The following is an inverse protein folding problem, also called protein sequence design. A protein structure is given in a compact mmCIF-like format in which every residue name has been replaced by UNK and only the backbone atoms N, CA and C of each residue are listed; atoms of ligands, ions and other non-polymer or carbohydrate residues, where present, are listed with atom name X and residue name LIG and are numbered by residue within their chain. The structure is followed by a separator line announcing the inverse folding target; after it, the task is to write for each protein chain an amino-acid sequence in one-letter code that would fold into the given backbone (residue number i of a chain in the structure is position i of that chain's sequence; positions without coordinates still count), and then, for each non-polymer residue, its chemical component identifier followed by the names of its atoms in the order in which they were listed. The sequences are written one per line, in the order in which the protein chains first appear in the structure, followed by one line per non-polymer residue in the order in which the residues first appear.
data_IF_937741166787
#
_entry.id   IF_937741166787
#
_cell.length_a   1.000
_cell.length_b   1.000
_cell.length_c   1.000
_cell.angle_alpha   90.00
_cell.angle_beta   90.00
_cell.angle_gamma   90.00
#
_symmetry.space_group_name_H-M   'P 1'
#
loop_
_entity.id
_entity.type
_entity.pdbx_description
1 polymer ?
#
# COMPACT_ATOMS: atom_id res chain seq x y z
N UNK A 1 21.45 1.93 1.21
CA UNK A 1 20.26 2.45 1.46
C UNK A 1 20.47 3.11 0.25
N UNK A 2 19.54 3.07 -0.86
CA UNK A 2 19.99 4.35 -1.78
C UNK A 2 19.01 5.78 -1.08
N UNK A 3 19.36 6.56 -1.78
CA UNK A 3 19.29 7.97 -1.42
C UNK A 3 17.75 8.10 -1.23
N UNK A 4 16.94 7.50 -2.16
CA UNK A 4 15.78 8.02 -1.66
C UNK A 4 15.30 7.16 -0.88
N UNK A 5 15.75 6.21 -0.02
CA UNK A 5 15.43 5.47 0.99
C UNK A 5 15.20 6.52 2.31
N UNK A 6 16.74 7.41 2.37
CA UNK A 6 16.93 8.78 3.13
C UNK A 6 15.57 9.55 2.95
N UNK A 7 15.36 9.74 1.88
CA UNK A 7 14.69 10.90 1.94
C UNK A 7 13.46 11.26 2.49
N UNK A 8 13.13 9.54 1.71
CA UNK A 8 11.51 8.91 2.20
C UNK A 8 11.37 8.92 3.66
N UNK A 9 12.59 8.49 4.49
CA UNK A 9 12.97 7.93 5.96
C UNK A 9 13.04 9.68 6.56
N UNK A 10 13.17 10.72 5.87
CA UNK A 10 13.26 12.19 6.77
C UNK A 10 11.87 12.67 6.95
N UNK A 11 11.32 12.36 5.74
CA UNK A 11 9.80 12.90 5.37
C UNK A 11 9.18 12.31 6.31
N UNK A 12 9.12 11.24 6.71
CA UNK A 12 8.20 9.97 7.33
C UNK A 12 8.66 10.57 8.86
N UNK A 13 9.66 11.10 9.36
CA UNK A 13 10.12 11.93 10.42
C UNK A 13 9.40 12.89 10.73
N UNK A 14 9.65 14.32 9.70
CA UNK A 14 8.89 15.23 9.50
C UNK A 14 7.20 15.16 9.60
N UNK A 15 7.12 14.33 9.18
CA UNK A 15 5.60 14.16 9.52
C UNK A 15 5.11 13.40 10.86
N UNK A 16 5.66 12.67 11.06
CA UNK A 16 5.32 12.21 13.00
C UNK A 16 5.61 13.45 13.66
N UNK A 17 6.69 14.27 13.61
CA UNK A 17 7.15 15.60 14.34
C UNK A 17 7.52 15.25 15.62
N UNK A 18 6.91 16.30 16.70
CA UNK A 18 7.16 15.79 18.22
C UNK A 18 6.51 15.02 18.93
N UNK A 19 5.82 14.07 17.95
CA UNK A 19 4.95 12.58 18.82
C UNK A 19 5.79 11.99 19.84
N UNK A 20 5.26 11.56 21.16
CA UNK A 20 6.10 10.83 21.85
C UNK A 20 6.05 9.26 20.86
N UNK A 21 7.22 8.81 20.70
CA UNK A 21 7.24 7.01 19.99
C UNK A 21 8.74 6.85 20.34
N UNK A 22 8.58 5.62 20.44
CA UNK A 22 10.26 5.04 20.33
C UNK A 22 10.61 4.79 19.07
N UNK A 23 11.41 5.01 18.49
CA UNK A 23 12.59 4.71 17.36
C UNK A 23 13.35 3.72 17.38
N UNK A 24 13.01 2.59 16.64
CA UNK A 24 14.24 1.85 16.50
C UNK A 24 14.58 1.46 14.85
N UNK A 25 16.02 2.10 14.46
CA UNK A 25 16.43 1.53 12.85
C UNK A 25 17.16 0.30 13.00
N UNK A 26 16.36 -0.58 12.46
CA UNK A 26 16.89 -1.78 12.22
C UNK A 26 17.35 -2.20 10.93
N UNK A 27 18.93 -2.27 10.63
CA UNK A 27 19.44 -2.55 9.39
C UNK A 27 19.58 -4.20 8.98
N UNK A 28 18.61 -4.00 7.94
CA UNK A 28 18.59 -5.63 7.44
C UNK A 28 19.72 -5.52 6.55
N UNK A 29 20.72 -6.90 7.26
CA UNK A 29 21.77 -7.38 6.46
C UNK A 29 21.34 -8.47 5.32
N UNK A 30 21.61 -8.08 3.75
CA UNK A 30 21.21 -9.39 3.21
C UNK A 30 22.10 -10.19 3.19
N UNK A 31 21.80 -11.77 3.33
CA UNK A 31 23.03 -12.86 3.92
C UNK A 31 23.55 -12.88 2.52
N UNK A 32 24.83 -12.89 2.11
CA UNK A 32 25.90 -13.29 1.56
C UNK A 32 26.24 -14.52 1.78
N UNK A 33 25.35 -15.51 2.80
CA UNK A 33 25.91 -16.72 2.34
C UNK A 33 24.64 -17.69 2.21
N UNK A 34 25.33 -18.93 1.38
CA UNK A 34 23.91 -19.76 1.04
C UNK A 34 23.79 -20.42 2.50
N UNK A 35 23.80 -20.16 3.61
CA UNK A 35 23.68 -21.15 4.88
C UNK A 35 22.37 -20.50 6.02
N UNK A 36 21.70 -19.66 5.76
CA UNK A 36 20.77 -18.66 6.27
C UNK A 36 18.99 -18.60 5.21
N UNK A 37 19.17 -19.22 5.25
CA UNK A 37 17.54 -19.62 4.60
C UNK A 37 16.66 -18.98 6.01
N UNK A 38 17.21 -18.65 6.98
CA UNK A 38 16.28 -18.22 8.41
C UNK A 38 15.73 -17.45 8.12
N UNK A 39 14.66 -17.08 8.25
CA UNK A 39 13.78 -15.79 8.32
C UNK A 39 14.53 -14.69 9.34
N UNK A 40 14.77 -13.67 9.43
CA UNK A 40 15.56 -12.72 10.17
C UNK A 40 14.34 -12.98 11.72
N UNK A 41 15.58 -13.05 12.84
CA UNK A 41 14.81 -13.17 13.92
C UNK A 41 14.37 -11.76 14.46
N UNK A 42 12.93 -11.19 14.25
CA UNK A 42 12.51 -9.77 14.09
C UNK A 42 12.36 -9.88 15.70
N UNK A 43 12.11 -11.38 16.67
CA UNK A 43 11.28 -11.01 18.36
C UNK A 43 11.61 -9.98 18.30
N UNK A 44 13.11 -9.74 18.87
CA UNK A 44 13.66 -8.46 19.83
C UNK A 44 13.08 -7.05 19.45
N UNK A 45 12.60 -6.84 18.36
CA UNK A 45 12.02 -5.76 17.98
C UNK A 45 10.44 -5.38 18.40
N UNK A 46 9.77 -6.57 18.91
CA UNK A 46 8.67 -6.45 19.24
C UNK A 46 8.05 -5.90 20.82
N UNK A 47 8.02 -4.43 21.05
CA UNK A 47 7.63 -4.65 22.40
C UNK A 47 5.99 -5.26 22.70
N UNK A 48 6.32 -5.29 23.91
CA UNK A 48 4.74 -6.12 24.02
C UNK A 48 3.72 -5.16 24.68
N UNK A 49 3.92 -4.32 24.85
CA UNK A 49 2.80 -3.16 25.67
C UNK A 49 2.51 -1.98 24.78
N UNK A 50 3.39 -2.34 23.46
CA UNK A 50 2.87 -1.20 22.39
C UNK A 50 1.83 -1.25 21.16
N UNK A 51 1.84 -0.22 20.42
CA UNK A 51 1.55 -0.47 18.49
C UNK A 51 2.85 -0.34 18.34
N UNK A 52 3.40 -1.45 17.82
CA UNK A 52 4.46 -1.73 17.14
C UNK A 52 4.34 -1.09 15.23
N UNK A 53 4.97 -0.41 14.87
CA UNK A 53 4.68 0.23 13.65
C UNK A 53 5.81 -0.02 12.82
N UNK A 54 5.96 -0.97 11.50
CA UNK A 54 7.29 -1.04 10.72
C UNK A 54 7.44 -0.72 9.87
N UNK A 55 7.94 0.08 9.16
CA UNK A 55 8.21 0.91 8.31
C UNK A 55 9.26 0.15 7.24
N UNK A 56 9.10 -0.75 6.01
CA UNK A 56 9.61 -1.72 5.14
C UNK A 56 10.47 -0.13 4.13
N UNK A 57 11.47 -0.07 4.57
CA UNK A 57 12.91 0.65 3.28
C UNK A 57 13.21 0.44 2.13
N UNK A 58 12.50 -1.09 1.44
CA UNK A 58 12.86 -1.83 0.62
C UNK A 58 12.60 -2.20 -0.40
N UNK A 59 12.67 -1.87 -1.61
CA UNK A 59 11.99 -2.21 -3.02
C UNK A 59 12.80 -3.62 -3.35
N UNK A 60 13.51 -4.23 -2.77
CA UNK A 60 13.68 -5.93 -3.28
C UNK A 60 13.14 -6.75 -2.78
N UNK A 61 12.29 -7.21 -3.75
CA UNK A 61 11.61 -8.48 -3.54
C UNK A 61 11.79 -9.61 -2.58
N UNK A 62 13.09 -9.97 -2.90
CA UNK A 62 13.72 -11.01 -1.52
C UNK A 62 13.54 -9.99 -0.39
N UNK A 63 14.18 -9.60 0.19
CA UNK A 63 14.30 -8.43 1.47
C UNK A 63 13.02 -8.46 1.81
N UNK A 64 11.69 -8.28 1.43
CA UNK A 64 10.34 -7.61 1.78
C UNK A 64 9.69 -8.76 1.98
N UNK A 65 10.13 -10.27 1.48
CA UNK A 65 9.45 -11.68 1.82
C UNK A 65 10.10 -12.24 2.85
N UNK A 66 11.42 -11.98 3.27
CA UNK A 66 12.12 -12.16 3.92
C UNK A 66 11.77 -11.40 5.41
N UNK A 67 11.76 -10.33 5.28
CA UNK A 67 11.23 -9.51 6.62
C UNK A 67 10.09 -9.79 6.78
N UNK A 68 8.86 -9.90 5.96
CA UNK A 68 7.78 -10.15 6.49
C UNK A 68 7.57 -11.62 6.83
N UNK A 69 8.12 -12.35 6.49
CA UNK A 69 8.47 -14.17 6.84
C UNK A 69 9.18 -14.08 8.36
N UNK A 70 9.67 -13.16 8.40
CA UNK A 70 10.24 -12.70 9.81
C UNK A 70 9.69 -12.37 10.75
N UNK A 71 8.74 -11.49 10.67
CA UNK A 71 7.59 -10.95 11.49
C UNK A 71 6.65 -11.76 11.64
N UNK A 72 5.74 -12.45 10.84
CA UNK A 72 5.06 -13.38 10.46
C UNK A 72 5.89 -14.88 11.68
N UNK A 73 6.99 -15.04 11.57
CA UNK A 73 7.61 -15.90 12.04
C UNK A 73 7.62 -15.63 13.85
N UNK A 74 7.70 -14.57 14.10
CA UNK A 74 8.20 -13.41 15.60
C UNK A 74 6.11 -14.18 15.77
N UNK A 75 4.95 -13.78 15.44
CA UNK A 75 4.24 -13.54 15.80
C UNK A 75 3.92 -15.05 16.74
N UNK A 76 4.27 -16.24 15.42
CA UNK A 76 3.61 -17.25 15.53
C UNK A 76 5.23 -18.64 16.97
N UNK A 77 5.75 -17.54 17.09
CA UNK A 77 6.49 -18.36 17.73
C UNK A 77 6.31 -17.69 19.32
N UNK A 78 5.79 -16.26 19.46
CA UNK A 78 4.96 -15.96 20.75
C UNK A 78 3.99 -16.53 21.14
N UNK A 79 2.94 -16.57 19.44
CA UNK A 79 1.83 -17.43 20.34
C UNK A 79 1.69 -18.74 20.63
N UNK A 80 3.05 -19.54 19.55
CA UNK A 80 2.69 -21.47 20.53
C UNK A 80 3.44 -21.15 21.89
N UNK A 81 3.90 -20.34 22.83
CA UNK A 81 4.60 -20.36 23.73
C UNK A 81 3.20 -19.72 24.41
N UNK A 82 2.05 -19.62 24.40
CA UNK A 82 0.60 -19.31 24.98
C UNK A 82 1.16 -17.91 25.37
N UNK A 83 1.91 -17.21 25.07
CA UNK A 83 1.97 -15.51 25.18
C UNK A 83 0.99 -14.67 23.95
N UNK A 84 0.38 -13.49 24.18
CA UNK A 84 -0.68 -12.76 23.84
C UNK A 84 0.93 -11.89 22.56
N UNK A 85 0.76 -12.20 21.37
CA UNK A 85 1.75 -11.89 20.40
C UNK A 85 1.55 -9.95 20.47
N UNK A 86 2.41 -9.21 20.60
CA UNK A 86 2.24 -7.67 20.35
C UNK A 86 1.57 -7.26 19.12
N UNK A 87 0.90 -6.34 18.96
CA UNK A 87 0.27 -6.01 18.24
C UNK A 87 1.51 -5.02 17.31
N UNK A 88 1.14 -5.15 15.99
CA UNK A 88 2.08 -4.53 15.11
C UNK A 88 1.44 -4.40 13.91
N UNK A 89 1.87 -3.40 12.78
CA UNK A 89 1.52 -3.05 11.72
C UNK A 89 2.64 -2.61 10.19
N UNK A 90 2.07 -3.18 9.43
CA UNK A 90 3.55 -3.16 8.14
C UNK A 90 3.26 -1.81 7.39
N UNK A 91 3.31 -1.16 7.38
CA UNK A 91 3.20 -0.22 6.29
C UNK A 91 4.96 -0.45 4.96
N UNK A 92 3.56 -0.89 4.16
CA UNK A 92 4.55 -1.35 2.85
C UNK A 92 3.98 -0.38 1.82
N UNK A 93 4.69 -1.33 0.39
CA UNK A 93 4.54 -0.37 -1.05
C UNK A 93 3.41 -1.11 -1.57
N UNK A 94 2.36 -0.51 -2.18
CA UNK A 94 1.69 -0.99 -3.31
C UNK A 94 2.41 -1.65 -4.64
N UNK A 95 3.66 -1.53 -4.75
CA UNK A 95 4.27 -1.99 -5.35
C UNK A 95 4.52 -3.78 -5.29
N UNK A 96 4.15 -3.71 -3.75
CA UNK A 96 4.60 -5.09 -3.35
C UNK A 96 3.34 -6.10 -3.95
N UNK A 97 2.56 -5.63 -4.47
CA UNK A 97 1.28 -6.44 -5.44
C UNK A 97 1.62 -7.20 -6.31
N UNK A 98 3.01 -6.50 -7.13
CA UNK A 98 3.66 -6.87 -8.31
C UNK A 98 4.73 -7.64 -8.15
N UNK A 99 4.84 -8.02 -7.13
CA UNK A 99 6.44 -9.25 -7.06
C UNK A 99 5.01 -10.95 -6.82
N UNK A 100 6.14 -11.55 -7.55
CA UNK A 100 5.44 -12.81 -8.06
C UNK A 100 6.04 -13.57 -7.00
N UNK A 101 7.12 -14.01 -6.09
CA UNK A 101 7.79 -14.62 -5.49
C UNK A 101 6.99 -14.49 -3.91
N UNK A 102 6.19 -13.24 -4.10
CA UNK A 102 5.74 -12.90 -2.72
C UNK A 102 4.54 -13.83 -1.87
N UNK A 103 4.33 -14.73 -1.09
CA UNK A 103 3.02 -15.05 -0.71
C UNK A 103 1.79 -14.20 -0.29
N UNK A 104 0.66 -13.23 -0.87
CA UNK A 104 0.21 -12.71 -0.44
C UNK A 104 -0.67 -13.16 0.99
N UNK A 105 -1.00 -13.81 1.30
CA UNK A 105 -1.21 -14.85 2.76
C UNK A 105 -0.34 -13.76 3.79
N UNK A 106 0.84 -13.68 3.61
CA UNK A 106 1.63 -13.04 4.27
C UNK A 106 1.00 -11.50 5.27
N UNK A 107 0.35 -10.72 3.75
CA UNK A 107 0.12 -9.17 4.10
C UNK A 107 -0.98 -9.61 5.10
N UNK A 108 -1.69 -10.47 5.47
CA UNK A 108 -3.03 -10.72 5.98
C UNK A 108 -2.10 -10.77 7.83
N UNK A 109 -1.53 -11.51 7.53
CA UNK A 109 -0.44 -11.88 8.76
C UNK A 109 0.08 -10.95 9.82
N UNK A 110 0.80 -10.18 8.58
CA UNK A 110 1.36 -9.07 8.96
C UNK A 110 0.64 -7.68 9.27
N UNK A 111 -0.88 -7.83 8.87
CA UNK A 111 -1.14 -6.53 8.79
C UNK A 111 -0.94 -5.34 7.86
N UNK A 112 -0.45 -5.76 7.01
CA UNK A 112 -0.17 -4.63 5.96
C UNK A 112 -0.84 -3.94 5.64
N UNK A 113 -0.29 -2.39 5.38
CA UNK A 113 -0.92 -1.30 4.97
C UNK A 113 -0.32 -1.17 3.98
N UNK A 114 -1.02 -0.33 3.09
CA UNK A 114 0.07 0.42 2.21
C UNK A 114 -1.13 1.65 1.68
N UNK A 115 -0.93 2.55 1.02
CA UNK A 115 -0.91 3.84 0.33
C UNK A 115 -1.01 3.30 -1.11
N UNK A 116 -2.23 3.55 -1.75
CA UNK A 116 -2.50 3.30 -2.99
C UNK A 116 -3.24 4.34 -3.86
N UNK A 117 -2.71 5.06 -4.93
CA UNK A 117 -3.50 6.23 -5.80
C UNK A 117 -4.65 5.22 -6.61
N UNK A 118 -4.63 4.28 -7.01
CA UNK A 118 -5.43 3.04 -7.54
C UNK A 118 -5.73 2.14 -7.24
N UNK A 119 -7.14 1.69 -6.57
CA UNK A 119 -7.93 0.74 -5.99
C UNK A 119 -8.81 0.44 -6.77
N UNK A 120 -9.51 -0.42 -7.65
CA UNK A 120 -10.30 -0.65 -7.82
C UNK A 120 -11.17 -1.60 -6.56
N UNK A 121 -12.58 -1.11 -6.09
CA UNK A 121 -13.24 -1.70 -5.10
C UNK A 121 -14.13 -3.11 -5.69
N UNK A 122 -13.50 -3.95 -6.05
CA UNK A 122 -14.15 -5.10 -6.86
C UNK A 122 -15.59 -5.70 -6.08
N UNK A 123 -15.97 -5.29 -5.34
CA UNK A 123 -17.55 -5.68 -4.58
C UNK A 123 -18.28 -4.71 -4.56
N UNK A 124 -17.46 -3.87 -4.97
CA UNK A 124 -18.62 -2.76 -5.46
C UNK A 124 -19.94 -2.53 -6.91
N UNK A 125 -20.67 -2.69 -7.15
CA UNK A 125 -21.77 -2.80 -7.32
C UNK A 125 -20.82 -1.91 -9.37
N UNK A 126 -20.69 -0.89 -9.15
CA UNK A 126 -20.64 0.24 -10.12
C UNK A 126 -19.15 -1.14 -10.57
N UNK A 127 -17.79 -1.37 -9.94
CA UNK A 127 -16.93 -2.35 -10.69
C UNK A 127 -17.55 -3.68 -10.75
N UNK A 128 -18.61 -4.05 -10.08
CA UNK A 128 -19.09 -5.57 -10.87
C UNK A 128 -19.81 -5.14 -12.13
N UNK A 129 -20.47 -4.36 -12.06
CA UNK A 129 -21.30 -3.84 -13.70
C UNK A 129 -20.24 -3.54 -14.81
N UNK A 130 -19.28 -2.42 -14.01
CA UNK A 130 -18.17 -2.24 -15.96
C UNK A 130 -17.05 -3.64 -16.12
N UNK A 131 -16.91 -4.22 -15.07
CA UNK A 131 -16.30 -6.22 -15.04
C UNK A 131 -17.14 -6.97 -16.38
N UNK A 132 -18.36 -6.99 -16.23
CA UNK A 132 -19.41 -7.83 -16.81
C UNK A 132 -19.85 -7.22 -17.96
N UNK A 133 -19.84 -5.20 -18.11
CA UNK A 133 -20.15 -5.08 -19.46
C UNK A 133 -18.14 -5.48 -20.93
N UNK A 134 -17.44 -4.91 -19.82
CA UNK A 134 -16.22 -5.10 -20.09
C UNK A 134 -15.90 -6.43 -20.62
N UNK A 135 -16.15 -7.09 -20.10
CA UNK A 135 -16.01 -9.25 -20.33
C UNK A 135 -17.10 -9.43 -21.71
N UNK A 136 -18.13 -8.47 -21.64
CA UNK A 136 -19.43 -9.09 -23.03
C UNK A 136 -18.50 -8.55 -24.03
N UNK A 137 -17.71 -7.39 -23.79
CA UNK A 137 -17.41 -6.29 -25.26
C UNK A 137 -16.06 -6.72 -25.95
N UNK A 138 -15.54 -7.47 -25.00
CA UNK A 138 -13.63 -7.88 -25.49
C UNK A 138 -13.50 -9.68 -25.06
N UNK A 139 -14.18 -9.99 -24.31
CA UNK A 139 -13.70 -11.47 -23.89
C UNK A 139 -13.01 -11.80 -22.59
N UNK A 140 -12.83 -10.65 -22.00
CA UNK A 140 -11.62 -11.20 -21.35
C UNK A 140 -11.98 -9.84 -19.93
N UNK A 141 -11.52 -10.24 -19.06
CA UNK A 141 -11.68 -9.23 -17.87
C UNK A 141 -10.86 -8.11 -17.79
N UNK A 142 -11.31 -6.92 -17.39
CA UNK A 142 -10.37 -5.79 -17.28
C UNK A 142 -8.94 -5.97 -16.40
N UNK A 143 -8.03 -5.46 -16.83
CA UNK A 143 -6.77 -5.45 -16.23
C UNK A 143 -6.58 -3.55 -15.66
N UNK A 144 -5.65 -3.55 -14.34
CA UNK A 144 -5.33 -1.91 -14.14
C UNK A 144 -5.59 -1.07 -15.10
N UNK A 145 -4.92 -1.39 -16.60
CA UNK A 145 -4.90 -0.41 -17.30
C UNK A 145 -6.09 0.09 -18.27
N UNK A 146 -7.29 -0.79 -18.17
CA UNK A 146 -8.53 -0.82 -18.05
C UNK A 146 -9.32 0.37 -17.57
N UNK A 147 -9.38 0.09 -15.62
CA UNK A 147 -10.10 0.76 -15.17
C UNK A 147 -9.22 2.01 -15.29
N UNK A 148 -8.11 2.34 -15.80
CA UNK A 148 -7.29 3.80 -15.65
C UNK A 148 -7.54 4.53 -16.47
N UNK A 149 -8.07 3.33 -17.58
CA UNK A 149 -8.35 4.24 -19.19
C UNK A 149 -10.01 4.80 -18.75
N UNK A 150 -10.90 3.85 -17.97
CA UNK A 150 -12.36 4.34 -17.71
C UNK A 150 -12.37 5.27 -17.47
N UNK A 151 -11.33 5.17 -15.80
CA UNK A 151 -11.07 6.31 -15.14
C UNK A 151 -10.78 7.66 -16.09
N UNK A 152 -9.83 8.03 -16.54
CA UNK A 152 -9.30 9.55 -17.61
C UNK A 152 -10.29 9.68 -18.13
N UNK A 153 -11.36 8.98 -19.03
CA UNK A 153 -11.96 9.06 -20.03
C UNK A 153 -13.35 10.02 -18.97
N UNK A 154 -13.83 9.64 -17.90
CA UNK A 154 -15.12 9.87 -17.32
C UNK A 154 -14.44 11.08 -16.41
N UNK A 155 -13.13 11.53 -16.13
CA UNK A 155 -12.71 13.29 -15.63
C UNK A 155 -12.32 13.67 -16.42
N UNK A 156 -11.74 13.19 -17.77
CA UNK A 156 -11.33 14.42 -19.32
C UNK A 156 -12.18 14.39 -19.77
N UNK A 157 -13.36 13.42 -20.54
CA UNK A 157 -14.09 13.29 -21.82
C UNK A 157 -14.84 14.75 -21.55
N UNK A 158 -15.82 15.28 -20.69
CA UNK A 158 -16.27 16.64 -20.35
C UNK A 158 -15.59 17.89 -21.48
N UNK A 159 -14.45 17.56 -20.84
CA UNK A 159 -13.54 18.53 -21.37
C UNK A 159 -13.38 18.69 -22.99
N UNK A 160 -13.07 17.54 -23.25
CA UNK A 160 -13.51 17.29 -24.77
C UNK A 160 -13.89 17.84 -25.46
N UNK A 161 -15.14 18.52 -25.14
CA UNK A 161 -16.29 18.69 -25.99
C UNK A 161 -16.99 20.51 -25.85
N UNK A 162 -15.85 20.64 -24.82
CA UNK A 162 -15.74 22.01 -26.18
C UNK A 162 -16.22 23.63 -24.91
N UNK A 163 -17.62 23.20 -24.47
CA UNK A 163 -18.51 24.34 -23.88
C UNK A 163 -17.85 24.65 -22.52
N UNK A 164 -17.25 24.36 -21.85
CA UNK A 164 -16.68 24.40 -20.25
C UNK A 164 -15.02 24.75 -20.17
N UNK A 165 -14.82 25.81 -19.13
CA UNK A 165 -13.94 25.43 -18.77
C UNK A 165 -13.40 24.68 -17.68
N UNK A 166 -13.17 23.86 -17.78
CA UNK A 166 -13.59 22.28 -17.25
C UNK A 166 -12.15 22.43 -16.18
N UNK A 167 -12.71 22.94 -15.02
CA UNK A 167 -11.51 23.37 -13.43
C UNK A 167 -11.86 22.20 -12.75
N UNK A 168 -10.20 21.64 -12.71
CA UNK A 168 -10.57 20.39 -11.94
C UNK A 168 -10.33 20.45 -10.57
N UNK A 169 -10.22 22.23 -10.04
CA UNK A 169 -9.71 22.32 -8.98
C UNK A 169 -11.33 22.18 -7.81
N UNK A 170 -10.73 21.32 -7.07
CA UNK A 170 -12.00 21.52 -5.78
C UNK A 170 -12.87 20.68 -6.25
N UNK A 171 -12.84 19.45 -7.76
CA UNK A 171 -13.99 18.78 -7.93
C UNK A 171 -13.41 17.32 -7.35
N UNK A 172 -14.32 16.89 -7.10
CA UNK A 172 -14.22 15.44 -6.31
C UNK A 172 -15.07 14.46 -7.31
N UNK A 173 -14.06 13.29 -8.07
CA UNK A 173 -14.08 12.33 -9.15
C UNK A 173 -14.52 11.11 -8.74
N UNK A 174 -15.41 10.40 -8.53
CA UNK A 174 -15.17 8.80 -8.12
C UNK A 174 -15.64 7.59 -9.08
N UNK A 175 -14.76 7.45 -10.04
CA UNK A 175 -15.44 6.31 -10.99
C UNK A 175 -15.15 5.34 -10.56
N UNK A 176 -14.18 4.36 -10.71
CA UNK A 176 -14.28 3.31 -10.57
C UNK A 176 -12.71 2.46 -9.76
N UNK A 177 -11.70 3.37 -9.96
CA UNK A 177 -10.52 2.83 -9.08
C UNK A 177 -10.81 3.65 -7.59
N UNK A 178 -11.01 4.85 -7.52
CA UNK A 178 -10.82 5.70 -6.31
C UNK A 178 -11.39 6.47 -6.75
N UNK A 179 -11.45 7.73 -5.57
CA UNK A 179 -11.86 9.45 -5.33
C UNK A 179 -10.69 10.07 -5.91
N UNK A 180 -10.90 11.36 -6.62
CA UNK A 180 -9.79 11.70 -7.36
C UNK A 180 -10.18 13.33 -6.75
N UNK A 181 -8.96 13.96 -6.55
CA UNK A 181 -9.23 15.24 -5.89
C UNK A 181 -8.33 15.95 -6.10
N UNK A 182 -8.50 16.84 -7.23
CA UNK A 182 -7.20 17.85 -7.97
C UNK A 182 -7.19 19.40 -6.81
N UNK A 183 -5.85 19.16 -6.41
CA UNK A 183 -5.37 20.51 -6.85
C UNK A 183 -4.04 20.99 -6.91
N UNK A 184 -4.16 22.39 -7.18
CA UNK A 184 -2.91 22.67 -8.02
C UNK A 184 -1.75 23.23 -6.81
N UNK A 185 -0.91 22.44 -6.53
CA UNK A 185 0.50 22.98 -5.49
C UNK A 185 1.38 24.53 -6.00
N UNK A 186 1.34 25.13 -5.12
CA UNK A 186 1.80 26.32 -5.18
C UNK A 186 3.18 26.56 -5.70
N UNK A 187 3.35 27.06 -6.60
CA UNK A 187 4.66 26.87 -7.53
C UNK A 187 4.11 26.25 -8.74
N UNK A 188 3.12 25.81 -9.07
CA UNK A 188 3.20 24.73 -9.61
C UNK A 188 2.21 24.95 -10.97
N UNK A 189 2.21 24.57 -12.22
CA UNK A 189 1.36 24.58 -12.88
C UNK A 189 0.21 23.68 -12.80
N UNK A 190 0.71 22.53 -12.72
CA UNK A 190 -0.22 20.91 -13.53
C UNK A 190 -1.37 21.44 -11.93
N UNK A 191 -2.24 20.53 -12.12
CA UNK A 191 -3.06 19.83 -11.24
C UNK A 191 -2.21 18.56 -10.26
N UNK A 192 -2.61 18.00 -9.44
CA UNK A 192 -2.09 16.73 -8.43
C UNK A 192 -3.03 16.43 -8.23
N UNK A 193 -3.81 14.76 -7.98
CA UNK A 193 -4.35 14.37 -7.41
C UNK A 193 -3.67 14.31 -5.90
N UNK A 194 -4.51 14.52 -5.03
CA UNK A 194 -4.03 14.96 -3.73
C UNK A 194 -4.60 13.11 -2.50
N UNK A 195 -5.75 13.04 -3.32
CA UNK A 195 -6.40 12.13 -2.43
C UNK A 195 -5.83 10.67 -2.61
N UNK A 196 -5.87 10.14 -1.67
CA UNK A 196 -4.81 8.68 -1.35
C UNK A 196 -6.14 7.55 -0.63
N UNK A 197 -5.44 6.47 -1.05
CA UNK A 197 -6.84 5.31 -0.79
C UNK A 197 -5.33 4.71 -0.31
N UNK A 198 -6.35 4.40 1.68
CA UNK A 198 -5.47 2.98 2.55
C UNK A 198 -5.99 1.73 2.25
N UNK A 199 -5.13 0.99 2.11
CA UNK A 199 -5.44 -0.18 1.96
C UNK A 199 -4.92 -0.97 3.14
N UNK A 200 -5.84 -1.55 3.58
CA UNK A 200 -5.69 -1.98 5.07
C UNK A 200 -5.74 -3.98 4.87
N UNK A 201 -4.95 -4.61 5.62
CA UNK A 201 -4.75 -6.15 5.35
C UNK A 201 -4.86 -6.46 6.75
N UNK A 202 -6.08 -7.48 7.55
CA UNK A 202 -6.51 -7.73 8.11
C UNK A 202 -6.44 -9.09 8.76
N UNK A 203 -5.76 -10.02 9.90
CA UNK A 203 -5.87 -11.29 9.82
C UNK A 203 -7.20 -12.33 9.97
N UNK A 204 -8.08 -11.60 9.87
CA UNK A 204 -9.74 -12.12 9.64
C UNK A 204 -9.14 -12.89 7.89
N UNK A 205 -8.43 -12.40 7.35
CA UNK A 205 -8.24 -12.36 5.88
C UNK A 205 -9.40 -11.14 5.03
N UNK A 206 -10.10 -10.21 5.55
CA UNK A 206 -10.56 -9.44 5.27
C UNK A 206 -9.51 -7.85 4.78
N UNK A 207 -9.88 -7.43 3.85
CA UNK A 207 -9.20 -5.92 3.51
C UNK A 207 -10.53 -4.46 3.61
N UNK A 208 -10.15 -3.65 4.02
CA UNK A 208 -10.54 -2.51 4.20
C UNK A 208 -10.08 -1.43 3.23
N UNK A 209 -10.89 -0.33 2.58
CA UNK A 209 -10.07 0.25 2.00
C UNK A 209 -10.79 1.69 2.56
N UNK A 210 -9.92 2.70 3.05
CA UNK A 210 -10.79 3.75 3.32
C UNK A 210 -9.57 5.02 2.68
#
# INVERSE_FOLDING_TARGET
TATTDKEFEQEILALLGDRSYARHTYKYEHPSSRRTNSPSDLTPLLENDAENVFVILSDNEVDVDRILAGLASADTSITSRGRTAPRFTVLGNARWNRYNNLDRAIFFKDRVVFISTYHAKRDSERVKAFDSAYLRSFGILPTLFSYRGYDTAMIFAPAMYGDIEYDLEDRRFTPLQTTYLFSRPEGRANHVNHNWTRVNYHKDFTITIE
#
